data_IF_395469576602
#
_entry.id   IF_395469576602
#
_cell.length_a   1.000
_cell.length_b   1.000
_cell.length_c   1.000
_cell.angle_alpha   90.00
_cell.angle_beta   90.00
_cell.angle_gamma   90.00
#
_symmetry.space_group_name_H-M   'P 1'
#
loop_
_entity.id
_entity.type
_entity.pdbx_description
1 polymer ?
#
# COMPACT_ATOMS: atom_id res chain seq x y z
N UNK A 1 -15.38 13.44 -9.19
CA UNK A 1 -15.59 12.60 -10.12
C UNK A 1 -16.39 11.16 -9.00
N UNK A 2 -15.33 10.85 -8.36
CA UNK A 2 -16.32 9.76 -7.25
C UNK A 2 -17.45 10.69 -6.94
N UNK A 3 -17.50 11.14 -6.40
CA UNK A 3 -18.73 11.66 -5.41
C UNK A 3 -19.80 11.77 -6.31
N UNK A 4 -19.37 12.56 -7.75
CA UNK A 4 -21.16 12.94 -9.15
C UNK A 4 -21.15 11.35 -9.67
N UNK A 5 -20.56 10.02 -9.62
CA UNK A 5 -20.01 8.81 -9.38
C UNK A 5 -21.34 7.90 -9.34
N UNK A 6 -21.46 8.34 -7.43
CA UNK A 6 -22.01 7.52 -6.73
C UNK A 6 -20.36 6.96 -5.70
N UNK A 7 -19.64 7.16 -6.15
CA UNK A 7 -18.64 6.61 -5.30
C UNK A 7 -17.85 7.08 -4.28
N UNK A 8 -17.10 7.12 -3.48
CA UNK A 8 -16.60 7.62 -2.41
C UNK A 8 -14.77 7.62 -2.35
N UNK A 9 -14.05 8.22 -1.58
CA UNK A 9 -12.89 7.98 -1.59
C UNK A 9 -12.16 7.15 -0.43
N UNK A 10 -11.18 6.47 -0.59
CA UNK A 10 -10.44 5.85 0.51
C UNK A 10 -9.05 6.14 0.92
N UNK A 11 -8.58 5.90 1.78
CA UNK A 11 -7.15 5.22 1.93
C UNK A 11 -6.79 4.01 2.44
N UNK A 12 -5.58 3.87 2.58
CA UNK A 12 -5.40 2.21 2.82
C UNK A 12 -5.62 1.89 4.67
N UNK A 13 -6.19 3.18 5.42
CA UNK A 13 -6.38 3.07 6.69
C UNK A 13 -7.76 2.39 7.04
N UNK A 14 -8.78 2.69 5.50
CA UNK A 14 -9.82 2.70 5.71
C UNK A 14 -10.89 2.01 4.60
N UNK A 15 -10.04 1.19 3.71
CA UNK A 15 -10.14 0.74 2.50
C UNK A 15 -11.20 -0.17 2.39
N UNK A 16 -11.17 -1.10 3.56
CA UNK A 16 -12.04 -2.83 4.04
C UNK A 16 -12.99 -1.60 4.28
N UNK A 17 -13.22 -0.83 4.93
CA UNK A 17 -14.69 -0.42 5.23
C UNK A 17 -15.57 0.10 4.12
N UNK A 18 -14.80 0.76 3.24
CA UNK A 18 -14.97 1.64 2.00
C UNK A 18 -15.72 0.32 0.93
N UNK A 19 -14.82 -0.37 0.72
CA UNK A 19 -15.04 -1.53 -0.07
C UNK A 19 -16.42 -2.18 0.23
N UNK A 20 -17.09 -2.39 1.03
CA UNK A 20 -17.87 -3.11 2.07
C UNK A 20 -19.05 -2.44 1.96
N UNK A 21 -18.87 -0.50 2.24
CA UNK A 21 -19.90 0.00 1.82
C UNK A 21 -20.10 0.11 0.03
N UNK A 22 -19.38 -0.11 -0.91
CA UNK A 22 -19.32 0.32 -1.94
C UNK A 22 -20.32 -1.35 -2.27
N UNK A 23 -19.90 -2.25 -1.83
CA UNK A 23 -20.45 -3.68 -1.86
C UNK A 23 -22.08 -3.54 -1.37
N UNK A 24 -22.56 -2.96 -0.29
CA UNK A 24 -23.62 -2.79 0.06
C UNK A 24 -24.87 -1.88 -1.07
N UNK A 25 -23.92 -1.12 -1.91
CA UNK A 25 -24.87 -0.38 -2.80
C UNK A 25 -24.92 -1.19 -4.36
N UNK A 26 -23.44 -1.58 -4.73
CA UNK A 26 -23.16 -2.23 -6.44
C UNK A 26 -22.58 -3.51 -6.21
N UNK A 27 -22.93 -4.61 -7.38
CA UNK A 27 -22.15 -5.83 -7.16
C UNK A 27 -21.03 -5.46 -7.61
N UNK A 28 -20.34 -4.87 -8.15
CA UNK A 28 -18.68 -4.49 -8.73
C UNK A 28 -18.87 -3.22 -8.57
N UNK A 29 -17.36 -3.09 -8.10
CA UNK A 29 -16.62 -2.19 -7.74
C UNK A 29 -15.30 -1.84 -9.17
N UNK A 30 -15.20 -0.49 -9.23
CA UNK A 30 -13.84 0.23 -9.91
C UNK A 30 -13.06 0.78 -8.84
N UNK A 31 -11.87 0.06 -8.22
CA UNK A 31 -10.86 0.30 -7.50
C UNK A 31 -9.64 1.04 -8.26
N UNK A 32 -9.63 2.40 -7.88
CA UNK A 32 -8.56 3.12 -8.95
C UNK A 32 -7.69 4.49 -7.52
N UNK A 33 -6.48 5.17 -7.44
CA UNK A 33 -5.24 4.44 -8.63
C UNK A 33 -4.98 3.60 -8.69
N UNK A 34 -4.68 2.70 -7.27
CA UNK A 34 -3.84 1.75 -6.75
C UNK A 34 -4.11 0.30 -7.07
N UNK A 35 -3.82 -0.33 -7.84
CA UNK A 35 -4.16 -1.52 -7.89
C UNK A 35 -3.78 -2.49 -6.31
N UNK A 36 -3.15 -2.32 -6.34
CA UNK A 36 -2.26 -2.97 -4.75
C UNK A 36 -3.18 -3.08 -3.80
N UNK A 37 -3.47 -1.21 -3.57
CA UNK A 37 -4.33 -1.51 -2.09
C UNK A 37 -5.45 -2.25 -2.55
N UNK A 38 -6.16 -1.98 -3.48
CA UNK A 38 -7.21 -2.44 -3.96
C UNK A 38 -7.33 -4.13 -3.89
N UNK A 39 -6.63 -4.82 -4.61
CA UNK A 39 -6.22 -5.98 -4.57
C UNK A 39 -6.11 -6.73 -3.35
N UNK A 40 -5.52 -6.01 -2.17
CA UNK A 40 -4.89 -6.48 -1.24
C UNK A 40 -6.21 -6.56 -0.16
N UNK A 41 -6.96 -5.51 -0.25
CA UNK A 41 -7.97 -4.83 0.59
C UNK A 41 -8.98 -6.24 0.22
N UNK A 42 -9.69 -6.62 -1.27
CA UNK A 42 -10.19 -7.51 -1.51
C UNK A 42 -9.78 -8.76 -1.19
N UNK A 43 -8.44 -9.00 -0.91
CA UNK A 43 -7.93 -10.41 -0.37
C UNK A 43 -8.70 -10.45 0.98
N UNK A 44 -8.05 -9.83 1.44
CA UNK A 44 -8.58 -9.67 3.13
C UNK A 44 -10.16 -9.61 3.39
N UNK A 45 -11.07 -9.29 2.31
CA UNK A 45 -12.25 -9.86 2.28
C UNK A 45 -12.87 -10.92 1.38
N UNK A 46 -12.05 -12.28 1.29
CA UNK A 46 -12.02 -13.20 0.72
C UNK A 46 -12.65 -12.86 -0.20
N UNK A 47 -11.90 -12.35 -1.47
CA UNK A 47 -12.54 -11.99 -2.84
C UNK A 47 -11.86 -12.72 -3.70
N UNK A 48 -12.09 -13.60 -4.68
CA UNK A 48 -10.86 -14.52 -4.80
C UNK A 48 -10.16 -13.45 -5.97
N UNK A 49 -9.01 -14.09 -5.93
CA UNK A 49 -7.48 -13.38 -7.09
C UNK A 49 -8.14 -13.20 -8.55
N UNK A 50 -9.15 -14.53 -8.94
CA UNK A 50 -10.36 -14.38 -10.55
C UNK A 50 -10.90 -13.61 -10.32
N UNK A 51 -11.18 -12.58 -9.51
CA UNK A 51 -12.77 -12.12 -9.80
C UNK A 51 -12.55 -10.47 -9.22
N UNK A 52 -10.88 -10.15 -9.16
CA UNK A 52 -9.92 -8.93 -8.97
C UNK A 52 -9.46 -8.83 -10.19
N UNK A 53 -9.99 -8.26 -11.31
CA UNK A 53 -9.52 -8.30 -12.50
C UNK A 53 -8.48 -6.73 -13.02
N UNK A 54 -7.13 -6.83 -13.63
CA UNK A 54 -6.74 -5.14 -13.71
C UNK A 54 -7.31 -4.64 -15.32
N UNK A 55 -7.90 -3.33 -14.81
CA UNK A 55 -8.35 -2.52 -16.01
C UNK A 55 -7.17 -1.71 -16.21
N UNK A 56 -6.62 -1.81 -17.56
CA UNK A 56 -5.74 -0.86 -18.63
C UNK A 56 -6.51 -0.07 -18.91
N UNK A 57 -6.34 1.22 -19.01
CA UNK A 57 -7.14 2.37 -19.21
C UNK A 57 -6.32 2.88 -20.55
N UNK A 58 -5.28 2.09 -21.03
CA UNK A 58 -5.17 2.39 -22.44
C UNK A 58 -5.37 1.45 -23.46
N UNK A 59 -6.18 0.65 -23.00
CA UNK A 59 -6.42 -0.73 -24.00
C UNK A 59 -7.69 -0.43 -24.19
N UNK A 60 -8.59 -0.97 -25.29
CA UNK A 60 -10.29 -1.19 -25.45
C UNK A 60 -10.39 -2.44 -24.26
N UNK A 61 -11.29 -1.66 -23.95
CA UNK A 61 -12.24 -3.02 -23.01
C UNK A 61 -11.02 -2.66 -21.32
N UNK A 62 -10.21 -2.50 -20.70
CA UNK A 62 -9.26 -2.55 -20.05
C UNK A 62 -8.53 -3.73 -20.96
N UNK A 63 -8.10 -4.29 -21.84
CA UNK A 63 -7.52 -5.23 -22.50
C UNK A 63 -8.56 -6.60 -21.46
N UNK A 64 -9.77 -6.40 -21.38
CA UNK A 64 -10.76 -7.52 -20.99
C UNK A 64 -11.86 -7.68 -21.55
N UNK A 65 -12.38 -9.19 -22.08
CA UNK A 65 -13.37 -9.60 -22.71
C UNK A 65 -14.62 -8.80 -21.82
N UNK A 66 -15.76 -8.79 -22.65
CA UNK A 66 -16.48 -8.91 -21.98
C UNK A 66 -16.99 -9.51 -20.91
N UNK A 67 -17.02 -10.83 -20.49
CA UNK A 67 -17.28 -12.04 -20.21
C UNK A 67 -16.53 -11.98 -18.64
N UNK A 68 -15.13 -11.60 -18.83
CA UNK A 68 -14.15 -11.38 -17.83
C UNK A 68 -14.52 -10.38 -16.89
N UNK A 69 -15.13 -9.23 -17.40
CA UNK A 69 -15.40 -7.29 -16.92
C UNK A 69 -16.87 -8.38 -16.40
N UNK A 70 -18.24 -9.15 -16.85
CA UNK A 70 -19.39 -9.69 -15.88
C UNK A 70 -18.69 -10.49 -14.44
N UNK A 71 -17.88 -11.10 -15.14
CA UNK A 71 -17.53 -12.14 -13.95
C UNK A 71 -16.60 -11.69 -12.36
N UNK A 72 -15.94 -10.19 -12.73
CA UNK A 72 -15.57 -9.49 -12.15
C UNK A 72 -16.21 -8.39 -10.92
N UNK A 73 -15.81 -8.83 -9.80
CA UNK A 73 -16.10 -8.15 -8.46
C UNK A 73 -15.82 -6.75 -8.04
N UNK A 74 -14.17 -7.00 -8.36
CA UNK A 74 -13.61 -5.51 -8.55
C UNK A 74 -12.14 -5.59 -9.74
N UNK A 75 -13.04 -4.41 -10.65
CA UNK A 75 -12.41 -4.10 -11.36
C UNK A 75 -10.61 -3.23 -10.84
N UNK A 76 -9.60 -3.40 -11.09
CA UNK A 76 -8.17 -2.90 -10.13
C UNK A 76 -7.86 -2.13 -11.50
N UNK A 77 -7.94 -0.31 -11.42
CA UNK A 77 -6.83 0.67 -12.28
C UNK A 77 -5.69 0.03 -12.56
N UNK A 78 -5.30 -0.13 -13.97
CA UNK A 78 -3.68 -0.65 -13.96
C UNK A 78 -2.34 0.43 -13.07
N UNK A 79 -2.72 1.30 -11.70
CA UNK A 79 -2.32 2.39 -11.34
C UNK A 79 -1.08 1.46 -10.31
N UNK A 80 -0.01 2.45 -9.37
CA UNK A 80 0.54 2.21 -8.32
C UNK A 80 1.33 2.96 -7.99
N UNK A 81 1.83 2.45 -6.56
CA UNK A 81 2.79 3.52 -6.13
C UNK A 81 4.44 3.41 -6.75
N UNK A 82 5.12 4.12 -7.15
CA UNK A 82 6.05 3.92 -7.76
C UNK A 82 7.40 3.56 -6.80
N UNK A 83 7.47 4.34 -5.44
CA UNK A 83 8.14 3.54 -4.18
C UNK A 83 7.53 2.15 -3.43
N UNK A 84 6.46 1.93 -3.91
CA UNK A 84 6.03 0.84 -2.94
C UNK A 84 6.43 -0.63 -4.50
N UNK A 85 6.43 -0.29 -5.73
CA UNK A 85 7.43 -1.50 -6.43
C UNK A 85 8.00 -1.80 -6.53
N UNK A 86 9.43 -0.82 -5.45
CA UNK A 86 10.84 -1.08 -5.32
C UNK A 86 10.67 -2.69 -4.46
N UNK A 87 9.53 -2.92 -3.75
CA UNK A 87 10.08 -3.84 -3.02
C UNK A 87 9.34 -5.22 -3.34
N UNK A 88 10.42 -5.99 -3.26
CA UNK A 88 10.55 -7.92 -3.88
C UNK A 88 10.32 -8.01 -2.62
N UNK A 89 9.83 -9.51 -3.34
CA UNK A 89 9.62 -10.59 -2.68
C UNK A 89 11.49 -11.29 -2.36
N UNK A 90 12.33 -10.89 -3.12
CA UNK A 90 13.69 -11.28 -2.72
C UNK A 90 14.13 -11.01 -1.22
N UNK A 91 13.85 -9.47 -1.27
CA UNK A 91 14.41 -8.44 -0.48
C UNK A 91 13.68 -9.36 1.01
N UNK A 92 12.61 -9.32 1.16
CA UNK A 92 12.02 -10.36 2.44
C UNK A 92 13.21 -11.92 2.42
N UNK A 93 13.27 -12.60 1.70
CA UNK A 93 13.65 -13.63 1.94
C UNK A 93 15.27 -13.82 2.08
N UNK A 94 16.10 -12.84 1.34
CA UNK A 94 17.37 -12.77 1.90
C UNK A 94 17.56 -12.26 3.48
N UNK A 95 17.10 -11.05 3.56
CA UNK A 95 16.61 -10.39 5.05
C UNK A 95 16.54 -11.32 6.03
N UNK A 96 15.49 -12.76 6.11
CA UNK A 96 15.09 -13.52 7.29
C UNK A 96 16.39 -14.28 6.78
N UNK A 97 16.93 -14.87 6.12
CA UNK A 97 18.35 -15.32 6.41
C UNK A 97 18.97 -14.98 7.11
N UNK A 98 19.52 -13.71 7.14
CA UNK A 98 20.00 -13.26 8.01
C UNK A 98 19.64 -12.58 9.74
N UNK A 99 18.35 -12.86 9.48
CA UNK A 99 17.17 -12.46 10.78
C UNK A 99 16.13 -13.42 10.82
N UNK A 100 16.98 -14.42 11.08
CA UNK A 100 15.39 -15.79 11.34
C UNK A 100 14.48 -15.46 12.55
N UNK A 101 14.59 -14.45 13.58
CA UNK A 101 13.92 -14.19 14.19
C UNK A 101 13.20 -12.38 14.16
N UNK A 102 13.34 -12.17 12.73
CA UNK A 102 13.04 -10.42 12.48
C UNK A 102 11.89 -10.12 12.05
N UNK A 103 11.04 -9.44 12.20
CA UNK A 103 9.74 -9.40 11.64
C UNK A 103 9.82 -8.16 10.45
N UNK A 104 8.81 -8.62 9.30
CA UNK A 104 8.04 -8.08 8.33
C UNK A 104 7.37 -6.93 8.48
N UNK A 105 7.26 -5.82 7.98
CA UNK A 105 5.76 -4.90 8.18
C UNK A 105 5.83 -4.43 6.45
N UNK A 106 4.59 -3.91 5.72
CA UNK A 106 4.72 -3.51 4.21
C UNK A 106 3.28 -2.57 4.67
N UNK A 107 3.72 -1.64 3.70
CA UNK A 107 2.41 -1.19 3.01
C UNK A 107 1.47 -2.27 2.07
N UNK A 108 0.22 -1.86 2.29
CA UNK A 108 -0.76 -2.98 1.13
C UNK A 108 -0.52 -2.12 -0.22
N UNK A 109 0.32 -0.92 -0.23
CA UNK A 109 0.43 -0.94 -1.95
C UNK A 109 1.84 -1.45 -2.27
N UNK A 110 2.39 -2.29 -2.00
CA UNK A 110 3.29 -3.69 -2.32
C UNK A 110 2.67 -4.10 -3.04
N UNK A 111 3.42 -4.81 -3.70
CA UNK A 111 2.91 -6.14 -4.58
C UNK A 111 2.08 -7.11 -3.19
N UNK A 112 1.70 -7.37 -4.27
CA UNK A 112 0.63 -8.96 -3.74
C UNK A 112 1.73 -9.71 -2.88
N UNK A 113 2.64 -10.58 -3.37
CA UNK A 113 3.69 -11.24 -2.80
C UNK A 113 4.39 -10.73 -1.89
N UNK A 114 4.58 -9.45 -1.79
CA UNK A 114 5.17 -8.80 -1.08
C UNK A 114 4.86 -9.04 0.63
N UNK A 115 3.14 -8.13 0.18
CA UNK A 115 2.41 -8.66 1.24
C UNK A 115 2.06 -9.90 1.99
N UNK A 116 1.87 -11.24 0.92
CA UNK A 116 1.67 -12.80 1.41
C UNK A 116 2.61 -12.61 2.46
N UNK A 117 4.26 -12.34 2.30
CA UNK A 117 5.19 -12.79 2.97
C UNK A 117 5.76 -11.93 3.51
N UNK A 118 5.06 -10.64 4.21
CA UNK A 118 5.20 -9.98 5.25
C UNK A 118 4.27 -10.26 6.86
N UNK A 119 5.17 -10.17 7.93
CA UNK A 119 4.07 -10.74 8.61
C UNK A 119 3.14 -10.07 9.24
N UNK A 120 2.93 -8.54 8.66
CA UNK A 120 2.11 -7.57 8.84
C UNK A 120 2.32 -6.73 8.12
N UNK A 121 1.00 -6.58 7.58
CA UNK A 121 0.66 -5.62 6.55
C UNK A 121 -0.41 -4.24 6.48
N UNK A 122 -0.64 -2.73 6.51
CA UNK A 122 -1.34 -2.11 7.08
C UNK A 122 -0.69 -0.30 6.49
N UNK A 123 -1.54 0.22 7.01
CA UNK A 123 -1.50 2.06 6.73
C UNK A 123 0.00 2.36 7.56
N UNK A 124 0.32 3.22 7.17
CA UNK A 124 1.70 3.84 7.85
C UNK A 124 1.24 4.61 9.05
N UNK A 125 -0.06 4.46 9.80
CA UNK A 125 0.04 5.08 11.26
C UNK A 125 -0.09 3.28 11.69
N UNK A 126 -0.80 2.32 11.33
CA UNK A 126 -0.68 0.55 11.55
C UNK A 126 1.04 0.48 11.45
N UNK A 127 1.68 0.37 10.82
CA UNK A 127 3.30 -0.05 10.49
C UNK A 127 4.15 1.13 12.02
N UNK A 128 3.25 2.41 12.12
CA UNK A 128 4.09 3.24 13.33
C UNK A 128 3.96 2.36 14.57
N UNK A 129 2.37 1.97 14.93
CA UNK A 129 1.73 1.21 15.58
C UNK A 129 2.57 0.09 16.32
N UNK A 130 2.26 -0.59 15.37
CA UNK A 130 2.64 -2.03 15.23
C UNK A 130 3.97 -2.05 15.94
N UNK A 131 5.37 -1.30 15.18
CA UNK A 131 6.38 -1.64 15.94
C UNK A 131 6.61 -0.16 16.74
N UNK A 132 6.13 0.01 17.75
CA UNK A 132 6.11 0.98 18.50
C UNK A 132 6.02 0.15 19.98
N UNK A 133 4.49 -0.86 19.83
CA UNK A 133 3.89 -1.57 20.59
C UNK A 133 4.94 -3.07 20.83
N UNK A 134 6.04 -2.99 19.92
CA UNK A 134 7.02 -4.14 19.88
C UNK A 134 8.18 -4.44 20.76
N UNK A 135 8.39 -5.81 21.30
CA UNK A 135 9.88 -5.50 22.55
C UNK A 135 10.97 -4.84 21.90
N UNK A 136 11.47 -4.02 22.87
CA UNK A 136 12.62 -3.67 22.83
C UNK A 136 13.44 -4.25 22.31
N UNK A 137 14.62 -3.78 21.54
CA UNK A 137 15.64 -5.04 20.35
C UNK A 137 14.90 -5.64 19.56
N UNK A 138 13.66 -5.73 19.40
CA UNK A 138 13.18 -6.36 18.23
C UNK A 138 13.63 -5.50 16.93
N UNK A 139 13.78 -6.42 15.33
CA UNK A 139 14.33 -6.05 14.87
C UNK A 139 13.17 -5.85 13.35
N UNK A 140 13.05 -5.19 12.41
CA UNK A 140 11.87 -4.91 11.63
C UNK A 140 12.79 -4.69 10.25
N UNK A 141 11.99 -5.38 9.12
CA UNK A 141 12.23 -4.60 7.93
C UNK A 141 11.18 -4.08 7.43
N UNK A 142 10.79 -3.14 6.98
CA UNK A 142 10.09 -2.17 6.43
C UNK A 142 9.61 -1.87 5.30
N UNK A 143 8.73 -1.81 4.61
CA UNK A 143 8.68 -1.80 2.99
C UNK A 143 7.51 -0.89 2.85
N UNK A 144 7.66 0.35 3.46
CA UNK A 144 6.75 1.74 3.17
C UNK A 144 7.74 2.89 2.69
N UNK A 145 7.36 4.33 2.48
CA UNK A 145 8.55 5.42 1.95
C UNK A 145 9.23 5.41 3.16
N UNK A 146 10.76 5.96 2.37
CA UNK A 146 12.34 5.97 3.19
C UNK A 146 11.81 6.99 3.89
N UNK A 147 11.68 8.48 4.16
CA UNK A 147 11.69 9.40 4.68
C UNK A 147 10.88 8.53 6.34
N UNK A 148 9.82 7.69 6.34
CA UNK A 148 9.11 7.32 7.46
C UNK A 148 9.85 6.41 7.82
N UNK A 149 10.25 5.58 6.93
CA UNK A 149 11.38 4.48 7.91
C UNK A 149 12.25 5.16 8.94
N UNK A 150 13.30 6.23 8.11
CA UNK A 150 14.39 6.48 9.03
C UNK A 150 13.32 7.42 10.15
N UNK A 151 12.51 7.59 9.96
CA UNK A 151 12.01 8.46 11.36
C UNK A 151 11.63 7.70 12.51
N UNK A 152 10.91 6.37 12.15
CA UNK A 152 11.00 5.77 12.87
C UNK A 152 12.24 4.88 13.40
N UNK A 153 13.02 4.37 12.56
CA UNK A 153 14.59 4.64 12.76
C UNK A 153 15.30 4.81 14.07
N UNK A 154 15.22 6.31 14.02
CA UNK A 154 15.37 7.40 14.86
C UNK A 154 14.52 7.58 15.78
N UNK A 155 13.40 7.08 15.96
CA UNK A 155 12.55 7.61 17.16
C UNK A 155 12.72 6.53 18.17
N UNK A 156 13.12 5.01 18.02
CA UNK A 156 12.67 3.66 18.42
C UNK A 156 14.12 3.19 18.75
N UNK A 157 15.66 3.75 18.05
CA UNK A 157 16.77 3.65 18.49
C UNK A 157 16.83 2.95 20.22
N UNK A 158 16.77 4.35 20.63
CA UNK A 158 16.91 4.58 22.22
C UNK A 158 16.34 3.52 22.57
N UNK A 159 15.27 2.45 22.47
CA UNK A 159 14.65 1.10 22.69
C UNK A 159 15.46 0.02 22.36
N UNK A 160 16.68 -0.09 21.48
CA UNK A 160 17.33 -1.10 20.71
C UNK A 160 16.85 -1.89 19.31
N UNK A 161 15.56 -0.79 19.12
CA UNK A 161 14.68 -1.23 18.39
C UNK A 161 15.71 -1.29 16.59
N UNK A 162 15.89 -2.56 15.73
CA UNK A 162 16.10 -2.25 14.62
C UNK A 162 15.31 -2.20 13.53
N UNK A 163 15.52 -0.79 12.83
CA UNK A 163 14.12 -0.56 11.65
C UNK A 163 15.09 -0.55 10.47
N UNK A 164 14.87 -1.44 9.30
CA UNK A 164 15.88 -1.61 8.22
C UNK A 164 14.22 -1.28 7.07
N UNK A 165 15.35 -0.34 6.13
CA UNK A 165 14.35 -0.28 4.79
C UNK A 165 14.35 -1.10 3.70
N UNK A 166 13.53 -1.62 3.17
CA UNK A 166 13.00 -3.27 2.76
C UNK A 166 14.01 -3.17 1.28
N UNK A 167 14.08 -1.97 0.43
CA UNK A 167 14.75 -1.69 -0.72
C UNK A 167 16.35 -1.50 -0.45
N UNK A 168 17.05 -2.00 -1.39
CA UNK A 168 18.70 -2.21 -1.26
C UNK A 168 18.94 -0.91 -2.01
N UNK A 169 18.16 -0.03 -2.62
CA UNK A 169 18.14 1.29 -3.54
C UNK A 169 17.20 2.71 -2.88
N UNK A 170 17.62 3.85 -2.78
CA UNK A 170 17.02 4.96 -2.37
C UNK A 170 15.69 5.09 -3.42
N UNK A 171 14.79 5.41 -2.69
CA UNK A 171 13.83 6.09 -3.49
C UNK A 171 12.94 6.82 -2.87
N UNK A 172 12.97 8.02 -3.27
CA UNK A 172 12.25 8.87 -2.64
C UNK A 172 10.92 9.48 -3.18
N UNK A 173 10.01 9.61 -2.53
CA UNK A 173 8.44 9.68 -3.49
C UNK A 173 8.52 11.17 -4.00
N UNK A 174 8.53 11.32 -5.63
CA UNK A 174 8.72 12.92 -6.07
C UNK A 174 7.38 13.27 -5.83
N UNK A 175 6.64 13.05 -5.41
CA UNK A 175 4.76 13.36 -5.17
C UNK A 175 5.02 14.27 -3.90
N UNK A 176 6.19 13.68 -3.19
CA UNK A 176 5.76 13.78 -0.90
C UNK A 176 7.17 15.04 -1.39
N UNK A 177 8.11 15.06 -2.32
CA UNK A 177 8.89 15.87 -1.87
C UNK A 177 8.71 17.36 -2.72
N UNK A 178 7.58 17.16 -3.01
CA UNK A 178 6.68 18.81 -3.82
C UNK A 178 6.25 19.80 -2.97
N UNK A 179 6.09 18.68 -1.50
CA UNK A 179 5.50 19.22 -0.23
C UNK A 179 6.75 19.79 0.58
N UNK A 180 7.22 21.25 0.34
CA UNK A 180 7.94 21.66 0.77
C UNK A 180 7.72 23.30 1.19
N UNK A 181 8.87 23.89 2.19
CA UNK A 181 8.28 25.41 2.86
C UNK A 181 7.62 26.06 1.61
N UNK A 182 8.08 26.10 0.98
CA UNK A 182 8.27 26.96 -0.61
C UNK A 182 6.71 26.56 -1.06
N UNK A 183 6.35 25.87 -1.79
CA UNK A 183 5.27 24.76 -2.07
C UNK A 183 3.95 25.73 -1.09
N UNK A 184 4.34 25.39 0.35
CA UNK A 184 3.36 25.65 1.30
C UNK A 184 2.72 27.14 1.60
N UNK A 185 4.07 27.98 1.55
CA UNK A 185 4.32 29.35 1.19
C UNK A 185 2.98 29.92 0.80
N UNK A 186 3.33 29.46 -0.62
CA UNK A 186 3.16 29.67 -2.14
C UNK A 186 1.03 29.37 -1.79
N UNK A 187 0.83 28.59 -1.32
CA UNK A 187 -0.45 28.03 -1.58
C UNK A 187 -1.17 28.87 -0.34
N UNK A 188 -0.57 29.31 1.05
CA UNK A 188 -0.66 29.45 1.79
C UNK A 188 -1.23 31.62 1.26
N UNK A 189 -0.63 31.91 0.31
CA UNK A 189 -0.90 32.96 -0.12
C UNK A 189 -1.71 33.30 -1.29
N UNK A 190 -2.00 32.10 -1.54
CA UNK A 190 -2.96 32.30 -2.49
C UNK A 190 -4.68 31.53 -2.61
N UNK A 191 -4.65 31.78 -1.29
CA UNK A 191 -5.74 30.88 -0.43
C UNK A 191 -6.85 31.38 -0.62
#
# INVERSE_FOLDING_TARGET
FCGEHGGIVCTSSNARQILSWAFGRREKVLFFPDQHLGRWTGYLMDIPLSEMLVWDPDLPMGGLSPQQIKMAKVLLWKGHCSVHQMFQAQHILRWRQQHPSGMVISHPEANFEVCKLSDYVGSTDYIIKTIAASAPGSRWLVGTELNLVNRIATEFSPQGKSVQFMAPTVCMCSTMQRIDPQHLAWSLENL
#
